data_IF_002662912361
#
_entry.id   IF_002662912361
#
_cell.length_a   1.000
_cell.length_b   1.000
_cell.length_c   1.000
_cell.angle_alpha   90.00
_cell.angle_beta   90.00
_cell.angle_gamma   90.00
#
_symmetry.space_group_name_H-M   'P 1'
#
loop_
_entity.id
_entity.type
_entity.pdbx_description
1 polymer ?
#
# COMPACT_ATOMS: atom_id res chain seq x y z
N UNK A 1 -11.12 -14.99 -8.22
CA UNK A 1 -10.70 -14.49 -6.75
C UNK A 1 -12.11 -13.11 -6.61
N UNK A 2 -12.71 -14.08 -5.76
CA UNK A 2 -14.17 -12.54 -5.08
C UNK A 2 -13.33 -12.35 -4.42
N UNK A 3 -13.34 -10.83 -4.26
CA UNK A 3 -12.74 -10.33 -3.34
C UNK A 3 -14.64 -9.81 -2.10
N UNK A 4 -14.67 -9.61 -1.26
CA UNK A 4 -15.79 -9.39 -0.72
C UNK A 4 -16.42 -7.93 -0.92
N UNK A 5 -17.68 -7.81 -0.61
CA UNK A 5 -18.24 -6.45 -1.21
C UNK A 5 -17.61 -5.20 -0.19
N UNK A 6 -16.45 -5.15 -1.11
CA UNK A 6 -15.96 -4.03 0.31
C UNK A 6 -16.80 -2.79 -0.51
N UNK A 7 -17.50 -2.25 0.55
CA UNK A 7 -18.05 -0.85 0.46
C UNK A 7 -17.03 0.22 0.49
N UNK A 8 -16.94 1.57 -0.45
CA UNK A 8 -16.21 2.36 -0.03
C UNK A 8 -16.81 3.47 0.88
N UNK A 9 -15.83 3.85 1.77
CA UNK A 9 -16.48 4.93 2.81
C UNK A 9 -15.90 6.48 1.77
N UNK A 10 -16.66 7.87 2.06
CA UNK A 10 -15.57 8.72 1.63
C UNK A 10 -15.67 9.78 2.91
N UNK A 11 -14.44 10.99 2.71
CA UNK A 11 -14.05 11.80 3.77
C UNK A 11 -13.93 13.37 3.25
N UNK A 12 -14.22 13.92 3.19
CA UNK A 12 -13.97 15.08 2.99
C UNK A 12 -12.63 15.49 3.32
N UNK A 13 -11.37 16.09 2.45
CA UNK A 13 -10.32 16.02 3.16
C UNK A 13 -9.80 17.95 2.00
N UNK A 14 -10.50 18.00 1.36
CA UNK A 14 -10.10 19.95 1.46
C UNK A 14 -10.95 20.14 0.52
N UNK A 15 -11.22 21.89 0.62
CA UNK A 15 -11.77 22.72 -0.74
C UNK A 15 -11.20 23.43 -1.41
N UNK A 16 -11.60 23.45 -2.70
CA UNK A 16 -10.61 24.38 -3.53
C UNK A 16 -11.59 25.06 -4.87
N UNK A 17 -11.39 26.53 -4.88
CA UNK A 17 -12.60 27.02 -5.35
C UNK A 17 -13.97 26.41 -5.56
N UNK A 18 -14.38 26.64 -4.28
CA UNK A 18 -15.87 26.07 -4.24
C UNK A 18 -16.25 24.98 -4.31
N UNK A 19 -15.21 23.96 -4.85
CA UNK A 19 -15.62 22.11 -5.26
C UNK A 19 -14.80 21.79 -3.79
N UNK A 20 -15.64 20.59 -3.27
CA UNK A 20 -15.20 19.90 -2.17
C UNK A 20 -14.70 18.83 -3.04
N UNK A 21 -13.68 18.37 -2.13
CA UNK A 21 -13.21 17.19 -2.89
C UNK A 21 -12.72 16.06 -1.35
N UNK A 22 -12.68 14.63 -1.82
CA UNK A 22 -13.38 13.48 -1.48
C UNK A 22 -12.49 12.74 -1.58
N UNK A 23 -11.75 12.03 -0.33
CA UNK A 23 -11.12 10.72 -0.51
C UNK A 23 -11.75 9.56 -0.30
N UNK A 24 -12.22 9.00 -1.09
CA UNK A 24 -12.75 7.39 -1.57
C UNK A 24 -11.22 6.62 -0.80
N UNK A 25 -12.27 5.43 0.41
CA UNK A 25 -11.69 4.34 1.00
C UNK A 25 -12.17 3.30 1.17
N UNK A 26 -11.81 2.21 1.11
CA UNK A 26 -12.18 0.96 1.76
C UNK A 26 -11.94 0.89 3.39
N UNK A 27 -12.20 0.35 4.28
CA UNK A 27 -11.64 -0.39 5.69
C UNK A 27 -10.30 -1.31 5.35
N UNK A 28 -9.34 -0.31 6.13
CA UNK A 28 -7.90 -0.54 6.13
C UNK A 28 -7.25 -2.38 6.69
N UNK A 29 -8.49 -2.53 7.39
CA UNK A 29 -8.14 -3.84 8.29
C UNK A 29 -8.69 -4.94 7.34
N UNK A 30 -9.79 -4.51 6.53
CA UNK A 30 -10.57 -5.44 5.70
C UNK A 30 -9.81 -5.45 4.76
N UNK A 31 -9.01 -4.71 4.15
CA UNK A 31 -8.10 -4.86 2.76
C UNK A 31 -7.20 -5.72 3.22
N UNK A 32 -6.56 -5.64 4.75
CA UNK A 32 -4.83 -6.53 5.31
C UNK A 32 -5.88 -7.94 5.53
N UNK A 33 -7.09 -8.10 5.59
CA UNK A 33 -7.38 -9.66 5.82
C UNK A 33 -7.90 -10.28 4.92
N UNK A 34 -8.30 -9.41 3.71
CA UNK A 34 -8.50 -9.93 1.96
C UNK A 34 -7.33 -10.15 1.41
N UNK A 35 -5.97 -9.84 1.38
CA UNK A 35 -4.63 -9.88 1.47
C UNK A 35 -4.33 -11.11 2.25
N UNK A 36 -4.65 -11.82 3.56
CA UNK A 36 -4.40 -12.43 4.08
C UNK A 36 -4.34 -13.88 3.42
N UNK A 37 -5.71 -14.01 3.23
CA UNK A 37 -7.01 -14.79 2.64
C UNK A 37 -6.41 -15.71 1.36
N UNK A 38 -5.09 -14.80 0.55
CA UNK A 38 -4.73 -15.27 -1.00
C UNK A 38 -4.34 -16.58 -0.34
N UNK A 39 -4.39 -17.26 -1.06
CA UNK A 39 -4.10 -18.32 -1.32
C UNK A 39 -1.90 -18.52 -0.74
N UNK A 40 -1.76 -19.08 -0.46
CA UNK A 40 0.23 -19.37 -0.35
C UNK A 40 0.66 -17.78 0.09
N UNK A 41 -0.02 -17.00 0.52
CA UNK A 41 0.60 -15.47 0.27
C UNK A 41 1.28 -15.07 1.75
N UNK A 42 0.84 -16.49 2.54
CA UNK A 42 1.68 -16.28 4.12
C UNK A 42 2.59 -17.24 4.11
N UNK A 43 2.80 -18.39 2.77
CA UNK A 43 4.10 -18.83 3.03
C UNK A 43 5.46 -18.77 3.27
N UNK A 44 5.65 -17.55 2.76
CA UNK A 44 7.04 -16.71 2.25
C UNK A 44 6.94 -15.47 3.29
N UNK A 45 5.94 -14.89 4.61
CA UNK A 45 6.25 -14.30 5.21
C UNK A 45 7.61 -14.01 5.92
N UNK A 46 8.05 -12.77 5.42
CA UNK A 46 9.26 -11.84 6.29
C UNK A 46 8.99 -11.86 8.35
N UNK A 47 8.84 -12.81 9.28
CA UNK A 47 8.44 -12.93 10.04
C UNK A 47 9.59 -11.91 11.29
N UNK A 48 10.90 -11.60 10.77
CA UNK A 48 11.98 -11.18 11.83
C UNK A 48 12.76 -10.61 10.36
N UNK A 49 13.90 -9.77 11.62
CA UNK A 49 14.57 -8.82 11.00
C UNK A 49 15.85 -9.81 10.29
N UNK A 50 16.32 -9.93 8.74
CA UNK A 50 17.41 -10.68 8.36
C UNK A 50 18.56 -9.76 8.07
N UNK A 51 19.79 -10.17 8.61
CA UNK A 51 20.95 -9.77 8.05
C UNK A 51 21.78 -9.99 7.51
N UNK A 52 22.05 -9.44 6.19
CA UNK A 52 22.82 -9.81 4.81
C UNK A 52 23.83 -9.20 4.53
N UNK A 53 25.09 -9.70 4.74
CA UNK A 53 26.52 -9.08 4.93
C UNK A 53 27.19 -10.01 3.23
N UNK A 54 27.90 -8.95 2.63
CA UNK A 54 28.70 -9.70 2.17
C UNK A 54 30.15 -8.49 2.09
N UNK A 55 30.87 -8.76 2.00
CA UNK A 55 32.36 -8.23 1.81
C UNK A 55 32.65 -6.70 3.12
N UNK A 56 31.76 -7.56 4.10
CA UNK A 56 31.53 -6.17 5.41
C UNK A 56 30.42 -5.15 4.99
N UNK A 57 29.77 -5.24 3.76
CA UNK A 57 28.70 -4.64 3.64
C UNK A 57 27.49 -5.01 3.68
N UNK A 58 26.63 -4.45 4.42
CA UNK A 58 24.88 -4.84 4.60
C UNK A 58 24.41 -4.49 3.45
N UNK A 59 23.59 -5.92 3.14
CA UNK A 59 22.62 -6.21 1.75
C UNK A 59 21.15 -5.99 2.24
N UNK A 60 20.68 -5.08 1.22
CA UNK A 60 19.61 -4.45 1.68
C UNK A 60 18.59 -4.97 0.39
N UNK A 61 17.93 -5.98 0.24
CA UNK A 61 17.25 -6.58 -0.87
C UNK A 61 15.74 -6.65 -0.65
N UNK A 62 15.10 -6.90 0.65
CA UNK A 62 13.97 -6.74 0.75
C UNK A 62 13.56 -5.92 2.54
N UNK A 63 12.40 -5.77 2.52
CA UNK A 63 11.94 -5.03 4.08
C UNK A 63 12.72 -5.35 5.32
N UNK A 64 12.86 -6.65 5.32
CA UNK A 64 13.60 -7.30 7.01
C UNK A 64 14.75 -7.07 7.00
N UNK A 65 15.28 -6.82 5.84
CA UNK A 65 17.03 -6.83 5.82
C UNK A 65 17.38 -4.78 6.27
N UNK A 66 16.11 -4.23 6.28
CA UNK A 66 16.50 -2.84 6.45
C UNK A 66 16.58 -2.85 7.86
N UNK A 67 17.63 -1.61 8.15
CA UNK A 67 17.93 -1.20 9.72
C UNK A 67 16.83 -0.78 10.06
N UNK A 68 15.34 -0.26 9.25
CA UNK A 68 14.40 -0.03 10.14
C UNK A 68 13.32 -0.84 10.77
N UNK A 69 13.61 -2.09 9.91
CA UNK A 69 12.87 -3.25 10.59
C UNK A 69 13.56 -3.98 11.90
N UNK A 70 14.91 -3.37 11.71
CA UNK A 70 15.61 -4.13 13.29
C UNK A 70 15.18 -3.54 13.99
N UNK A 71 15.05 -2.28 14.01
CA UNK A 71 14.89 -1.16 15.17
C UNK A 71 13.15 -1.13 15.49
N UNK A 72 12.64 -1.52 14.42
CA UNK A 72 11.04 -1.59 14.88
C UNK A 72 10.78 -2.45 15.42
N UNK A 73 11.30 -3.39 15.06
CA UNK A 73 11.22 -4.72 15.85
C UNK A 73 11.75 -5.32 17.58
N UNK A 74 12.66 -4.59 17.60
CA UNK A 74 13.51 -4.27 18.69
C UNK A 74 12.80 -3.20 19.85
N UNK A 75 11.88 -2.45 19.45
CA UNK A 75 10.82 -1.77 20.06
C UNK A 75 9.00 -2.16 20.12
N UNK A 76 8.90 -3.58 19.99
CA UNK A 76 7.68 -4.03 20.23
C UNK A 76 7.93 -5.10 21.69
N UNK A 77 6.58 -4.90 22.19
CA UNK A 77 6.66 -6.37 22.92
C UNK A 77 7.32 -7.56 22.96
N UNK A 78 8.11 -7.52 23.84
CA UNK A 78 8.58 -9.62 23.66
C UNK A 78 7.26 -10.37 23.32
N UNK A 79 7.73 -11.45 22.17
CA UNK A 79 6.79 -12.13 21.32
C UNK A 79 5.89 -11.74 20.53
N UNK A 80 6.32 -10.25 19.90
CA UNK A 80 5.29 -9.69 18.72
C UNK A 80 5.64 -9.20 17.54
N UNK A 81 5.42 -9.88 16.42
CA UNK A 81 6.04 -9.51 15.06
C UNK A 81 5.62 -8.44 14.60
N UNK A 82 6.24 -7.74 13.65
CA UNK A 82 6.19 -6.95 12.78
C UNK A 82 5.45 -6.99 11.54
N UNK A 83 4.56 -6.42 11.41
CA UNK A 83 3.60 -6.22 10.10
C UNK A 83 3.85 -5.27 9.34
N UNK A 84 4.58 -4.82 8.18
CA UNK A 84 4.54 -3.53 7.25
C UNK A 84 3.53 -3.59 6.60
N UNK A 85 3.06 -2.56 6.37
CA UNK A 85 2.17 -1.89 5.39
C UNK A 85 3.01 -1.11 4.13
N UNK A 86 2.57 -1.50 3.10
CA UNK A 86 3.32 -0.55 2.20
C UNK A 86 1.50 0.28 1.00
N UNK A 87 1.77 1.10 1.13
CA UNK A 87 0.63 2.48 0.34
C UNK A 87 1.57 2.61 -0.72
N UNK A 88 1.12 2.50 -2.16
CA UNK A 88 1.48 3.39 -2.85
C UNK A 88 0.44 4.08 -3.91
N UNK A 89 0.59 5.09 -4.75
CA UNK A 89 -0.30 5.38 -5.43
C UNK A 89 0.19 5.97 -6.39
N UNK A 90 -0.24 5.63 -7.95
CA UNK A 90 0.20 6.07 -9.06
C UNK A 90 -1.28 7.07 -9.63
N UNK A 91 -1.27 8.18 -10.94
CA UNK A 91 -2.05 8.34 -11.65
C UNK A 91 -1.95 7.59 -12.84
N UNK A 92 -3.73 6.91 -12.70
CA UNK A 92 -3.98 6.01 -14.34
C UNK A 92 -4.91 6.72 -14.83
N UNK A 93 -4.72 6.77 -16.04
CA UNK A 93 -5.66 6.77 -17.11
C UNK A 93 -7.18 5.99 -17.35
N UNK A 94 -7.97 6.21 -17.64
CA UNK A 94 -9.47 5.63 -17.08
C UNK A 94 -10.17 5.62 -17.96
N UNK A 95 -10.01 6.38 -18.96
CA UNK A 95 -10.51 6.25 -20.90
C UNK A 95 -9.39 5.87 -21.84
N UNK A 96 -9.82 5.68 -22.99
CA UNK A 96 -8.92 5.22 -24.30
C UNK A 96 -8.91 6.59 -24.75
N UNK A 97 -9.10 7.58 -24.20
CA UNK A 97 -8.55 8.94 -24.72
C UNK A 97 -7.42 9.87 -23.89
N UNK A 98 -7.72 9.18 -22.34
CA UNK A 98 -6.12 9.48 -21.64
C UNK A 98 -6.65 11.16 -21.33
N UNK A 99 -8.22 11.39 -21.49
CA UNK A 99 -9.28 12.20 -20.48
C UNK A 99 -9.39 12.41 -18.91
N UNK A 100 -9.30 11.46 -18.77
CA UNK A 100 -9.65 11.09 -17.04
C UNK A 100 -8.83 10.06 -16.59
N UNK A 101 -8.13 11.12 -15.40
CA UNK A 101 -7.84 10.06 -14.66
C UNK A 101 -8.44 9.89 -13.28
N UNK A 102 -7.55 8.88 -12.40
CA UNK A 102 -7.70 8.46 -11.26
C UNK A 102 -6.56 8.45 -10.88
N UNK A 103 -6.37 8.30 -9.20
CA UNK A 103 -5.16 8.56 -8.57
C UNK A 103 -5.66 7.21 -7.43
N UNK A 104 -5.65 5.90 -7.72
CA UNK A 104 -5.89 5.34 -7.23
C UNK A 104 -5.28 4.63 -5.78
N UNK A 105 -4.87 4.25 -4.44
CA UNK A 105 -4.33 3.97 -3.74
C UNK A 105 -4.67 2.81 -3.05
N UNK A 106 -3.33 1.48 -3.85
CA UNK A 106 -3.33 0.28 -3.23
C UNK A 106 -2.39 -0.07 -1.59
N UNK A 107 -2.96 -1.07 -1.55
CA UNK A 107 -1.81 -1.42 -0.11
C UNK A 107 -1.26 -2.92 -0.47
N UNK A 108 -0.28 -3.25 0.26
CA UNK A 108 0.35 -4.51 0.19
C UNK A 108 0.57 -4.55 1.57
N UNK A 109 1.32 -5.83 2.04
CA UNK A 109 2.33 -6.00 3.15
C UNK A 109 4.18 -6.12 2.91
N UNK A 110 4.34 -5.31 3.38
CA UNK A 110 5.98 -5.42 3.23
C UNK A 110 6.72 -6.82 3.36
N UNK A 111 5.54 -7.69 4.41
CA UNK A 111 6.21 -8.94 4.79
C UNK A 111 6.27 -10.23 3.21
N UNK A 112 5.32 -9.39 2.54
CA UNK A 112 5.55 -10.27 1.14
C UNK A 112 6.81 -10.17 0.67
N UNK A 113 7.51 -11.30 0.09
CA UNK A 113 8.52 -10.99 -1.19
C UNK A 113 8.61 -11.17 -2.36
N UNK A 114 9.05 -9.64 -2.97
CA UNK A 114 9.09 -9.09 -3.59
C UNK A 114 8.37 -9.54 -5.10
N UNK A 115 9.16 -11.28 -5.01
CA UNK A 115 8.56 -11.80 -6.24
C UNK A 115 6.91 -12.15 -6.54
N UNK A 116 6.16 -11.73 -5.02
CA UNK A 116 5.09 -13.03 -4.59
C UNK A 116 4.32 -11.31 -4.73
N UNK A 117 4.53 -10.22 -3.52
CA UNK A 117 4.00 -8.88 -3.72
C UNK A 117 3.91 -8.22 -5.06
N UNK A 118 4.79 -8.41 -5.84
CA UNK A 118 4.65 -8.29 -7.18
C UNK A 118 3.48 -8.39 -7.83
N UNK A 119 2.85 -9.91 -7.87
CA UNK A 119 1.71 -10.43 -8.25
C UNK A 119 0.61 -9.37 -8.03
N UNK A 120 -0.73 -9.53 -8.94
CA UNK A 120 -1.67 -8.79 -8.80
C UNK A 120 -2.87 -8.62 -7.50
N UNK A 121 -2.46 -10.06 -7.37
CA UNK A 121 -3.77 -10.54 -6.01
C UNK A 121 -2.96 -10.57 -4.70
N UNK A 122 -1.56 -10.23 -4.66
CA UNK A 122 -1.04 -9.88 -3.46
C UNK A 122 -1.19 -7.82 -3.06
N UNK A 123 -2.05 -7.32 -3.81
CA UNK A 123 -2.23 -6.18 -3.66
C UNK A 123 -3.83 -5.99 -4.14
N UNK A 124 -4.31 -4.97 -2.80
CA UNK A 124 -5.64 -4.75 -2.89
C UNK A 124 -5.86 -2.99 -2.96
N UNK A 125 -6.82 -2.61 -3.78
CA UNK A 125 -7.22 -1.20 -4.06
C UNK A 125 -7.85 -0.66 -2.56
N UNK A 126 -7.44 0.49 -2.08
CA UNK A 126 -7.30 0.95 -0.57
C UNK A 126 -8.64 1.94 -0.70
N UNK A 127 -8.04 3.11 -2.19
CA UNK A 127 -8.50 4.12 -1.80
C UNK A 127 -8.54 4.78 -3.56
N UNK A 128 -8.84 6.14 -3.51
CA UNK A 128 -9.08 7.29 -4.46
C UNK A 128 -8.65 8.65 -4.13
N UNK A 129 -7.23 8.95 -4.20
CA UNK A 129 -6.90 10.13 -3.86
C UNK A 129 -8.19 11.14 -4.97
N UNK A 130 -8.42 12.23 -4.57
CA UNK A 130 -8.64 13.40 -4.83
C UNK A 130 -8.04 14.21 -6.26
N UNK A 131 -8.33 14.52 -7.42
CA UNK A 131 -7.37 15.25 -8.29
C UNK A 131 -7.90 16.41 -8.55
N UNK A 132 -7.25 17.69 -7.54
CA UNK A 132 -7.36 18.92 -7.59
C UNK A 132 -7.39 19.23 -9.30
N UNK A 133 -7.99 20.13 -9.67
CA UNK A 133 -8.38 21.11 -10.76
C UNK A 133 -7.04 22.42 -10.46
N UNK A 134 -6.07 22.15 -11.50
CA UNK A 134 -5.68 23.06 -11.75
C UNK A 134 -6.19 24.84 -11.21
N UNK A 135 -5.33 25.36 -10.40
CA UNK A 135 -5.66 26.76 -10.64
C UNK A 135 -4.90 27.42 -11.96
N UNK A 136 -6.33 27.71 -12.93
CA UNK A 136 -5.99 28.03 -14.54
C UNK A 136 -5.37 29.15 -13.79
N UNK A 137 -4.21 29.54 -14.50
CA UNK A 137 -3.74 30.54 -14.72
C UNK A 137 -4.41 31.23 -15.78
N UNK A 138 -5.16 32.52 -15.26
CA UNK A 138 -5.50 33.40 -16.05
C UNK A 138 -4.44 33.59 -16.99
N UNK A 139 -4.44 33.74 -18.59
CA UNK A 139 -3.28 33.61 -19.47
C UNK A 139 -4.14 35.66 -19.59
#
# INVERSE_FOLDING_TARGET
>A
MKFSNLEFSKVLITKHKDKDYFLYYQNLIQCIKNILTVPDITQNFALSYENYEYNRESIYSEQNTGKWWKTTQESLPTGSKLLSIILYSDATTTDTLGKSQLHPIYITLGNIPIWRRNKQDAKQLLGYLPILEAANKDL
#
